data_IF_097411642188
#
_entry.id   IF_097411642188
#
_cell.length_a   1.000
_cell.length_b   1.000
_cell.length_c   1.000
_cell.angle_alpha   90.00
_cell.angle_beta   90.00
_cell.angle_gamma   90.00
#
_symmetry.space_group_name_H-M   'P 1'
#
loop_
_entity.id
_entity.type
_entity.pdbx_description
1 polymer ?
#
# COMPACT_ATOMS: atom_id res chain seq x y z
N UNK A 1 -2.95 11.34 3.32
CA UNK A 1 -2.85 9.83 2.83
C UNK A 1 -4.32 9.26 4.28
N UNK A 2 -4.20 9.68 5.32
CA UNK A 2 -5.42 9.90 6.31
C UNK A 2 -6.69 10.18 5.74
N UNK A 3 -6.35 11.46 5.64
CA UNK A 3 -7.30 11.80 5.16
C UNK A 3 -8.76 11.57 3.63
N UNK A 4 -7.78 10.47 2.61
CA UNK A 4 -8.49 9.71 2.47
C UNK A 4 -8.73 8.60 2.48
N UNK A 5 -8.09 7.41 3.31
CA UNK A 5 -8.64 6.68 3.89
C UNK A 5 -9.59 6.83 4.80
N UNK A 6 -9.86 8.52 5.40
CA UNK A 6 -10.77 8.73 6.25
C UNK A 6 -12.62 9.25 5.28
N UNK A 7 -11.95 9.49 3.94
CA UNK A 7 -12.84 9.92 2.84
C UNK A 7 -13.58 8.62 2.30
N UNK A 8 -13.12 7.80 2.04
CA UNK A 8 -13.35 6.32 1.83
C UNK A 8 -14.17 5.70 2.72
N UNK A 9 -14.26 5.84 4.23
CA UNK A 9 -15.35 4.92 5.34
C UNK A 9 -16.39 6.70 4.83
N UNK A 10 -16.43 7.68 5.18
CA UNK A 10 -17.58 8.35 4.78
C UNK A 10 -17.94 8.31 3.62
N UNK A 11 -17.26 7.90 2.48
CA UNK A 11 -17.74 7.43 1.43
C UNK A 11 -17.75 9.06 0.47
N UNK A 12 -17.09 9.82 0.90
CA UNK A 12 -17.16 11.19 0.14
C UNK A 12 -16.00 11.17 -0.81
N UNK A 13 -15.32 10.12 -1.11
CA UNK A 13 -14.36 9.65 -2.16
C UNK A 13 -14.80 8.79 -2.64
N UNK A 14 -14.54 8.90 -4.31
CA UNK A 14 -15.17 7.51 -5.26
C UNK A 14 -13.52 6.57 -5.32
N UNK A 15 -12.31 6.41 -4.48
CA UNK A 15 -11.23 5.80 -4.31
C UNK A 15 -11.53 4.03 -3.60
N UNK A 16 -11.70 3.07 -4.69
CA UNK A 16 -11.23 1.80 -4.36
C UNK A 16 -10.02 1.06 -3.80
N UNK A 17 -8.82 1.72 -4.00
CA UNK A 17 -7.63 1.38 -3.75
C UNK A 17 -6.27 2.66 -4.02
N UNK A 18 -5.98 2.54 -2.79
CA UNK A 18 -5.17 3.43 -2.32
C UNK A 18 -3.42 2.16 -2.44
N UNK A 19 -2.36 3.00 -3.26
CA UNK A 19 -1.14 2.26 -3.72
C UNK A 19 0.29 3.53 -2.98
N UNK A 20 0.62 3.26 -1.91
CA UNK A 20 1.71 4.07 -1.48
C UNK A 20 3.20 3.51 -1.94
N UNK A 21 3.85 3.93 -2.62
CA UNK A 21 4.98 3.35 -3.45
C UNK A 21 6.47 4.44 -2.79
N UNK A 22 7.32 3.80 -1.82
CA UNK A 22 7.96 4.56 -1.26
C UNK A 22 9.53 3.92 -1.74
N UNK A 23 10.51 4.76 -2.16
CA UNK A 23 12.04 4.48 -2.40
C UNK A 23 12.52 5.09 -1.65
N UNK A 24 13.04 3.86 -0.22
CA UNK A 24 14.12 4.64 1.10
C UNK A 24 15.68 4.28 0.60
N UNK A 25 16.40 5.25 0.98
CA UNK A 25 17.79 5.13 0.83
C UNK A 25 18.11 4.45 2.15
N UNK A 26 17.89 3.87 2.94
CA UNK A 26 18.21 3.11 3.83
C UNK A 26 17.11 2.69 5.18
N UNK A 27 17.75 1.51 5.83
CA UNK A 27 16.71 0.98 6.73
C UNK A 27 15.94 1.67 7.97
N UNK A 28 16.98 3.05 7.75
CA UNK A 28 16.65 3.83 9.05
C UNK A 28 15.66 5.12 9.13
N UNK A 29 15.46 5.03 7.60
CA UNK A 29 14.24 5.69 7.16
C UNK A 29 13.02 5.06 7.66
N UNK A 30 13.59 3.54 7.10
CA UNK A 30 11.93 2.79 7.42
C UNK A 30 11.44 2.79 8.81
N UNK A 31 12.84 2.14 9.63
CA UNK A 31 12.24 2.44 11.32
C UNK A 31 12.14 3.88 12.03
N UNK A 32 12.17 4.56 11.37
CA UNK A 32 12.15 6.24 11.79
C UNK A 32 10.19 6.26 11.84
N UNK A 33 9.92 5.62 10.36
CA UNK A 33 8.67 5.98 9.77
C UNK A 33 7.97 4.40 10.09
N UNK A 34 8.54 3.55 10.60
CA UNK A 34 7.55 2.37 11.17
C UNK A 34 6.26 2.64 12.03
N UNK A 35 6.16 3.55 13.26
CA UNK A 35 4.69 4.02 13.94
C UNK A 35 3.74 4.46 13.04
N UNK A 36 3.98 5.69 11.76
CA UNK A 36 2.92 6.02 11.19
C UNK A 36 2.72 5.12 10.15
N UNK A 37 3.95 4.17 9.83
CA UNK A 37 3.27 3.10 8.48
C UNK A 37 2.23 2.24 9.33
N UNK A 38 2.34 1.60 10.99
CA UNK A 38 1.09 1.16 11.54
C UNK A 38 0.04 1.73 11.71
N UNK A 39 0.43 2.73 11.88
CA UNK A 39 -0.72 3.96 11.76
C UNK A 39 -1.84 4.03 10.95
N UNK A 40 -1.20 4.19 9.82
CA UNK A 40 -1.93 4.08 8.50
C UNK A 40 -2.70 2.83 7.93
N UNK A 41 -1.59 1.62 8.49
CA UNK A 41 -2.29 0.35 8.49
C UNK A 41 -3.51 -0.12 9.00
N UNK A 42 -3.51 0.44 10.67
CA UNK A 42 -5.12 0.50 11.74
C UNK A 42 -5.68 1.42 11.29
N UNK A 43 -5.47 2.80 11.04
CA UNK A 43 -6.64 3.50 10.02
C UNK A 43 -7.45 2.47 8.79
N UNK A 44 -6.72 1.97 8.18
CA UNK A 44 -6.98 1.33 6.92
C UNK A 44 -7.84 -0.08 7.70
N UNK A 45 -9.37 0.04 7.92
CA UNK A 45 -10.03 -1.38 8.69
C UNK A 45 -10.60 -2.32 7.49
N UNK A 46 -10.70 -3.41 7.76
CA UNK A 46 -10.96 -4.63 7.54
C UNK A 46 -12.46 -4.96 6.90
N UNK A 47 -13.49 -3.87 7.89
CA UNK A 47 -14.88 -4.08 7.36
C UNK A 47 -15.38 -3.46 6.27
N UNK A 48 -14.36 -2.44 6.20
CA UNK A 48 -14.73 -1.75 4.75
C UNK A 48 -13.24 -1.90 3.40
N UNK A 49 -13.12 -3.62 3.65
CA UNK A 49 -12.20 -4.30 2.50
C UNK A 49 -10.97 -3.81 2.02
N UNK A 50 -9.87 -3.26 3.25
CA UNK A 50 -8.66 -2.95 3.20
C UNK A 50 -7.91 -1.94 2.02
N UNK A 51 -8.35 -0.89 1.08
CA UNK A 51 -7.85 -0.09 0.37
C UNK A 51 -6.74 0.11 0.11
N UNK A 52 -6.21 0.22 1.22
CA UNK A 52 -4.62 0.80 1.58
C UNK A 52 -3.29 -0.82 1.19
N UNK A 53 -2.00 -0.08 0.11
CA UNK A 53 -1.51 -1.62 -0.57
C UNK A 53 0.05 -0.48 0.06
N UNK A 54 1.22 -0.75 0.78
CA UNK A 54 2.12 -0.39 0.59
C UNK A 54 3.52 -1.17 -0.17
N UNK A 55 4.24 -0.34 -0.64
CA UNK A 55 5.43 -0.93 -1.74
C UNK A 55 6.30 -0.44 -1.03
N UNK A 56 7.68 -0.71 -0.19
CA UNK A 56 9.19 0.09 -0.04
C UNK A 56 9.83 -0.72 -1.30
N UNK A 57 10.93 0.03 -1.65
CA UNK A 57 11.40 -0.23 -2.40
C UNK A 57 12.99 0.23 -1.67
N UNK A 58 14.21 -0.47 -1.58
CA UNK A 58 15.47 -0.31 -1.43
C UNK A 58 16.35 -0.75 -2.18
N UNK A 59 17.26 -0.21 -2.49
CA UNK A 59 18.93 -0.82 -3.19
C UNK A 59 19.86 -1.82 -2.52
N UNK A 60 19.02 -2.22 -1.20
CA UNK A 60 20.19 -3.17 -0.44
C UNK A 60 19.12 -4.53 -0.01
N UNK A 61 19.84 -5.98 -0.51
CA UNK A 61 19.19 -6.94 -0.38
C UNK A 61 19.32 -7.87 0.77
N UNK A 62 19.55 -7.03 2.02
CA UNK A 62 19.11 -7.35 3.54
C UNK A 62 17.65 -7.43 4.14
N UNK A 63 16.69 -7.56 3.40
CA UNK A 63 15.28 -7.19 3.48
C UNK A 63 14.58 -8.69 4.19
N UNK A 64 15.36 -9.92 4.13
CA UNK A 64 14.63 -11.04 4.76
C UNK A 64 14.68 -10.95 6.91
N UNK A 65 15.29 -9.42 7.34
CA UNK A 65 15.46 -9.48 8.67
C UNK A 65 13.68 -8.02 9.05
N UNK A 66 13.39 -7.37 8.01
CA UNK A 66 12.62 -6.20 8.55
C UNK A 66 11.24 -6.77 8.13
N UNK A 67 11.18 -8.17 7.47
CA UNK A 67 9.67 -9.09 7.01
C UNK A 67 9.02 -9.70 8.35
N UNK A 68 9.04 -9.01 10.09
CA UNK A 68 7.98 -9.04 10.65
C UNK A 68 6.57 -8.54 11.09
N UNK A 69 6.28 -7.85 10.03
CA UNK A 69 4.87 -6.84 9.95
C UNK A 69 3.86 -8.22 9.79
N UNK A 70 3.11 -7.95 11.08
CA UNK A 70 1.50 -8.58 10.86
C UNK A 70 0.48 -8.84 10.21
N UNK A 71 1.02 -7.84 9.09
CA UNK A 71 0.16 -7.31 7.90
C UNK A 71 0.61 -7.63 6.69
N UNK A 72 -0.49 -8.52 6.16
CA UNK A 72 0.04 -9.02 4.55
C UNK A 72 -0.30 -8.38 3.79
N UNK A 73 -0.39 -6.47 3.53
CA UNK A 73 -0.74 -5.45 2.73
C UNK A 73 0.99 -4.39 2.91
N UNK A 74 2.21 -4.47 3.48
CA UNK A 74 3.02 -3.65 3.21
C UNK A 74 4.29 -5.31 2.70
N UNK A 75 4.53 -4.75 1.29
CA UNK A 75 5.47 -5.72 0.42
C UNK A 75 6.83 -4.66 0.44
N UNK A 76 7.96 -5.61 0.37
CA UNK A 76 9.73 -5.00 0.04
C UNK A 76 9.98 -5.57 -0.94
N UNK A 77 10.63 -4.67 -1.81
CA UNK A 77 11.53 -4.85 -2.94
C UNK A 77 12.43 -4.14 -2.74
N UNK A 78 13.13 -5.42 -3.62
CA UNK A 78 14.90 -4.48 -3.48
C UNK A 78 14.80 -3.40 -4.96
N UNK A 79 15.62 -3.24 -4.75
CA UNK A 79 16.17 -1.68 -6.54
C UNK A 79 15.61 -0.92 -6.08
N UNK A 80 14.79 -0.12 -7.18
CA UNK A 80 14.02 1.23 -7.55
C UNK A 80 12.32 0.84 -7.90
N UNK A 81 11.61 1.17 -7.92
CA UNK A 81 10.62 0.74 -8.39
C UNK A 81 10.69 1.39 -9.32
N UNK A 82 10.22 0.48 -10.77
CA UNK A 82 9.02 0.84 -11.97
C UNK A 82 8.31 1.17 -12.05
N UNK A 83 8.25 3.10 -12.05
CA UNK A 83 6.92 4.15 -12.21
C UNK A 83 5.83 3.92 -12.45
N UNK A 84 6.96 3.64 -13.76
CA UNK A 84 5.75 3.60 -15.44
C UNK A 84 4.91 1.98 -15.44
N UNK A 85 5.41 1.40 -15.00
CA UNK A 85 4.93 -0.26 -14.99
C UNK A 85 3.56 0.17 -13.68
N UNK A 86 4.15 0.08 -12.59
CA UNK A 86 3.09 0.14 -11.46
C UNK A 86 2.07 1.54 -12.21
N UNK A 87 2.03 2.62 -12.20
CA UNK A 87 0.92 3.26 -12.42
C UNK A 87 0.34 2.91 -13.64
N UNK A 88 1.02 2.17 -15.05
CA UNK A 88 0.21 1.51 -15.86
C UNK A 88 -0.83 0.43 -15.32
N UNK A 89 -0.54 -0.40 -14.28
CA UNK A 89 -1.35 -1.46 -13.68
C UNK A 89 -2.68 -0.99 -12.71
N UNK A 90 -2.11 0.35 -12.04
CA UNK A 90 -3.11 0.69 -11.21
C UNK A 90 -4.06 1.31 -11.81
N UNK A 91 -3.45 2.10 -13.17
CA UNK A 91 -4.61 2.43 -14.07
C UNK A 91 -5.33 1.97 -14.48
N UNK A 92 -5.26 0.58 -14.88
CA UNK A 92 -5.96 -0.31 -15.52
C UNK A 92 -6.82 -0.93 -14.42
N UNK A 93 -7.03 -0.84 -13.22
CA UNK A 93 -7.69 -0.99 -12.23
C UNK A 93 -7.60 -2.80 -12.07
N UNK A 94 -6.79 -3.61 -12.50
CA UNK A 94 -6.81 -4.87 -12.37
C UNK A 94 -5.99 -5.02 -10.95
N UNK A 95 -5.68 -4.44 -10.27
CA UNK A 95 -5.94 -4.80 -8.65
C UNK A 95 -6.69 -4.07 -7.53
N UNK A 96 -7.84 -3.92 -8.31
CA UNK A 96 -9.08 -3.62 -7.67
C UNK A 96 -9.48 -4.91 -7.02
N UNK A 97 -9.63 -5.16 -5.79
CA UNK A 97 -10.59 -6.71 -5.59
C UNK A 97 -12.25 -6.62 -6.01
N UNK A 98 -12.55 -7.28 -6.62
CA UNK A 98 -14.22 -7.21 -6.69
C UNK A 98 -14.34 -7.75 -5.39
N UNK A 99 -15.70 -7.07 -6.03
CA UNK A 99 -16.88 -7.88 -5.10
C UNK A 99 -17.39 -8.94 -5.70
N UNK A 100 -18.08 -10.06 -5.00
CA UNK A 100 -18.55 -11.20 -5.40
C UNK A 100 -20.32 -10.31 -6.10
N UNK A 101 -20.49 -10.08 -7.72
CA UNK A 101 -21.23 -9.65 -8.29
C UNK A 101 -20.90 -8.52 -9.23
N UNK A 102 -19.40 -8.58 -9.26
CA UNK A 102 -19.12 -6.99 -10.34
C UNK A 102 -19.27 -8.15 -11.42
N UNK A 103 -20.02 -7.16 -12.75
CA UNK A 103 -20.19 -7.15 -13.89
C UNK A 103 -18.12 -7.58 -14.63
N UNK A 104 -18.25 -8.80 -15.42
CA UNK A 104 -17.75 -9.26 -16.20
C UNK A 104 -16.90 -8.02 -16.72
N UNK A 105 -15.95 -7.27 -17.26
CA UNK A 105 -15.94 -6.33 -18.46
C UNK A 105 -14.88 -7.30 -19.16
#
# INVERSE_FOLDING_TARGET
MKSMIYGYYTRTIKARRLHLVWQVGSRAEITAAEHLLNNLLEDDHKDYGYILNISIYMGDLAMERLLSGQHKRVCFYQGAPDYRSIISVEASGALIKRQPGDPLK
#
